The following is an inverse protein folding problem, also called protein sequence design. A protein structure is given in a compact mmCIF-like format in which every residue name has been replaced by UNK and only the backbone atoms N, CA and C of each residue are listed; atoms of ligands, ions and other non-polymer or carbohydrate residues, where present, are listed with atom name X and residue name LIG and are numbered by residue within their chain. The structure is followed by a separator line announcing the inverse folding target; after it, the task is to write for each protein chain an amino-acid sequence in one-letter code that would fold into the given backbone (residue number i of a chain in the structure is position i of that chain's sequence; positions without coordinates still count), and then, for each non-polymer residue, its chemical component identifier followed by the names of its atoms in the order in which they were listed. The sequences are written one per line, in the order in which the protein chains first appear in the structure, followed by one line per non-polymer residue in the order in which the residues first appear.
data_IF_651917222413
#
_entry.id   IF_651917222413
#
_cell.length_a   1.000
_cell.length_b   1.000
_cell.length_c   1.000
_cell.angle_alpha   90.00
_cell.angle_beta   90.00
_cell.angle_gamma   90.00
#
_symmetry.space_group_name_H-M   'P 1'
#
loop_
_entity.id
_entity.type
_entity.pdbx_description
1 polymer ?
#
# COMPACT_ATOMS: atom_id res chain seq x y z
N UNK A 1 -39.85 5.49 -19.57
CA UNK A 1 -38.93 3.52 -19.05
C UNK A 1 -37.79 3.64 -20.03
N UNK A 2 -36.75 4.43 -18.86
CA UNK A 2 -35.46 4.52 -19.48
C UNK A 2 -34.64 3.89 -19.68
N UNK A 3 -33.82 3.48 -20.03
CA UNK A 3 -32.17 2.87 -20.79
C UNK A 3 -31.34 2.46 -19.28
N UNK A 4 -32.04 3.20 -17.91
CA UNK A 4 -31.01 3.09 -17.05
C UNK A 4 -30.66 1.57 -16.19
N UNK A 5 -31.60 0.61 -15.97
CA UNK A 5 -31.49 -0.72 -15.62
C UNK A 5 -31.01 -1.76 -16.18
N UNK A 6 -30.43 -1.05 -17.14
CA UNK A 6 -29.44 -2.30 -17.83
C UNK A 6 -27.67 -2.15 -18.00
N UNK A 7 -27.44 -0.75 -17.23
CA UNK A 7 -25.89 -0.72 -16.20
C UNK A 7 -25.92 -1.14 -15.06
N UNK A 8 -26.64 -1.86 -14.07
CA UNK A 8 -26.80 -2.16 -12.94
C UNK A 8 -26.19 -3.77 -12.99
N UNK A 9 -26.95 -4.82 -14.13
CA UNK A 9 -26.15 -5.89 -14.46
C UNK A 9 -24.76 -6.13 -14.98
N UNK A 10 -24.21 -5.34 -14.95
CA UNK A 10 -22.49 -5.45 -16.04
C UNK A 10 -21.82 -5.75 -14.72
N UNK A 11 -21.76 -5.21 -13.51
CA UNK A 11 -20.74 -5.24 -12.50
C UNK A 11 -20.86 -6.87 -12.09
N UNK A 12 -21.53 -7.58 -12.33
CA UNK A 12 -21.26 -9.16 -11.68
C UNK A 12 -20.85 -10.12 -12.97
N UNK A 13 -20.41 -10.02 -13.83
CA UNK A 13 -19.43 -10.51 -15.13
C UNK A 13 -18.17 -10.36 -14.80
N UNK A 14 -17.41 -9.49 -13.58
CA UNK A 14 -16.06 -9.80 -13.47
C UNK A 14 -15.86 -10.42 -12.62
N UNK A 15 -16.29 -11.59 -12.44
CA UNK A 15 -15.52 -12.51 -11.40
C UNK A 15 -14.89 -13.85 -12.04
N UNK A 16 -14.73 -13.63 -13.43
CA UNK A 16 -13.77 -14.60 -14.18
C UNK A 16 -12.75 -13.62 -14.35
N UNK A 17 -11.29 -14.26 -13.97
CA UNK A 17 -10.25 -13.48 -14.24
C UNK A 17 -9.77 -14.07 -15.42
N UNK A 18 -8.74 -13.30 -15.95
CA UNK A 18 -8.63 -12.20 -17.29
C UNK A 18 -6.99 -12.94 -18.11
N UNK A 19 -7.78 -13.74 -19.02
CA UNK A 19 -6.55 -14.32 -19.67
C UNK A 19 -6.56 -12.74 -20.90
N UNK A 20 -6.75 -12.14 -20.92
CA UNK A 20 -6.56 -10.66 -21.72
C UNK A 20 -5.64 -9.23 -20.91
N UNK A 21 -5.21 -9.67 -19.62
CA UNK A 21 -4.28 -8.80 -19.14
C UNK A 21 -2.79 -8.86 -19.67
N UNK A 22 -2.56 -10.03 -19.65
CA UNK A 22 -1.09 -10.79 -20.44
C UNK A 22 -1.16 -10.32 -21.91
N UNK A 23 -2.26 -10.32 -23.13
CA UNK A 23 -1.94 -9.47 -23.84
C UNK A 23 -2.02 -8.52 -24.36
N UNK A 24 -2.37 -7.76 -23.13
CA UNK A 24 -1.92 -6.16 -23.19
C UNK A 24 -0.87 -5.56 -22.76
N UNK A 25 0.37 -6.41 -21.72
CA UNK A 25 1.00 -6.34 -21.16
C UNK A 25 2.25 -5.80 -22.08
N UNK A 26 2.61 -4.92 -22.40
CA UNK A 26 4.23 -4.71 -23.46
C UNK A 26 5.02 -4.91 -22.09
N UNK A 27 6.23 -5.74 -22.89
CA UNK A 27 7.70 -5.88 -22.35
C UNK A 27 7.73 -5.09 -21.43
N UNK A 28 7.59 -3.73 -21.39
CA UNK A 28 7.92 -2.34 -20.57
C UNK A 28 6.86 -2.43 -19.44
N UNK A 29 6.15 -3.03 -19.34
CA UNK A 29 4.94 -3.18 -18.30
C UNK A 29 5.69 -3.99 -16.62
N UNK A 30 5.66 -5.16 -17.86
CA UNK A 30 6.64 -6.68 -16.90
C UNK A 30 7.82 -6.47 -16.32
N UNK A 31 8.56 -5.39 -17.10
CA UNK A 31 10.12 -5.39 -16.54
C UNK A 31 9.82 -4.04 -15.51
N UNK A 32 8.54 -3.31 -15.87
CA UNK A 32 8.14 -1.92 -14.39
C UNK A 32 8.01 -2.96 -13.46
N UNK A 33 7.28 -4.10 -13.53
CA UNK A 33 6.77 -4.57 -12.64
C UNK A 33 7.67 -5.44 -11.71
N UNK A 34 8.48 -6.07 -12.80
CA UNK A 34 9.07 -6.79 -11.90
C UNK A 34 10.93 -5.95 -11.22
N UNK A 35 11.14 -4.57 -11.52
CA UNK A 35 11.57 -3.65 -10.79
C UNK A 35 11.38 -3.25 -10.23
N UNK A 36 9.99 -2.65 -10.02
CA UNK A 36 9.48 -2.28 -8.81
C UNK A 36 9.43 -3.13 -7.48
N UNK A 37 8.85 -4.59 -7.47
CA UNK A 37 9.14 -5.78 -7.12
C UNK A 37 10.28 -5.82 -6.39
N UNK A 38 11.22 -5.72 -7.25
CA UNK A 38 12.94 -6.17 -6.80
C UNK A 38 13.69 -5.01 -5.53
N UNK A 39 12.75 -3.79 -6.32
CA UNK A 39 13.36 -2.41 -5.16
C UNK A 39 12.64 -2.38 -3.98
N UNK A 40 11.39 -3.24 -3.84
CA UNK A 40 10.54 -3.06 -2.70
C UNK A 40 11.09 -4.23 -1.87
N UNK A 41 11.63 -5.57 -2.22
CA UNK A 41 12.36 -6.59 -1.96
C UNK A 41 13.83 -6.25 -0.96
N UNK A 42 14.40 -5.67 -2.18
CA UNK A 42 15.45 -5.00 -1.61
C UNK A 42 15.48 -3.91 -0.18
N UNK A 43 14.33 -2.85 -0.57
CA UNK A 43 14.56 -1.91 0.69
C UNK A 43 14.02 -2.85 1.99
N UNK A 44 13.39 -3.88 1.95
CA UNK A 44 13.00 -4.41 3.08
C UNK A 44 13.75 -5.59 3.40
N UNK A 45 14.81 -6.30 2.82
CA UNK A 45 16.06 -7.08 2.92
C UNK A 45 17.04 -5.83 3.62
N UNK A 46 17.03 -4.39 3.24
CA UNK A 46 18.16 -4.05 3.73
C UNK A 46 17.92 -2.90 5.19
N UNK A 47 16.63 -3.18 5.10
CA UNK A 47 15.79 -2.69 6.57
C UNK A 47 16.34 -3.68 7.52
N UNK A 48 16.01 -4.86 7.49
CA UNK A 48 16.15 -5.93 7.84
C UNK A 48 17.81 -6.63 8.64
N UNK A 49 18.54 -6.19 7.91
CA UNK A 49 20.14 -6.20 8.01
C UNK A 49 20.68 -4.90 8.90
N UNK A 50 19.99 -3.52 8.51
CA UNK A 50 20.67 -2.60 9.54
C UNK A 50 20.07 -2.59 10.64
N UNK A 51 18.33 -2.74 10.31
CA UNK A 51 17.75 -2.74 11.93
C UNK A 51 17.58 -4.06 12.71
N UNK A 52 17.72 -4.99 12.47
CA UNK A 52 17.60 -6.30 13.05
C UNK A 52 15.93 -6.71 13.19
N UNK A 53 15.36 -6.04 12.17
CA UNK A 53 13.89 -5.36 11.99
C UNK A 53 12.52 -5.59 10.97
N UNK A 54 11.43 -6.84 10.63
CA UNK A 54 10.88 -6.70 9.75
C UNK A 54 10.31 -5.71 9.40
N UNK A 55 9.83 -5.25 8.11
CA UNK A 55 9.17 -4.19 7.61
C UNK A 55 7.34 -4.07 7.70
N UNK A 56 6.82 -3.93 9.06
CA UNK A 56 5.73 -3.66 9.44
C UNK A 56 5.28 -2.57 9.34
N UNK A 57 4.48 -1.88 8.62
CA UNK A 57 4.40 -0.25 8.61
C UNK A 57 3.20 0.18 10.08
N UNK A 58 1.68 -1.02 10.56
CA UNK A 58 0.96 -1.56 11.42
C UNK A 58 2.06 -1.66 13.04
N UNK A 59 3.24 -2.47 12.92
CA UNK A 59 4.11 -2.69 13.97
C UNK A 59 5.02 -1.38 14.29
N UNK A 60 5.18 -0.59 13.24
CA UNK A 60 6.08 0.48 13.49
C UNK A 60 4.82 2.13 13.98
N UNK A 61 3.89 2.39 13.25
CA UNK A 61 2.99 2.54 14.32
C UNK A 61 2.23 2.56 15.37
N UNK A 62 2.32 1.04 15.74
CA UNK A 62 1.57 0.22 16.87
C UNK A 62 2.84 0.68 17.85
N UNK A 63 4.06 0.40 17.81
CA UNK A 63 4.99 0.98 18.31
C UNK A 63 4.97 1.97 19.24
N UNK A 64 5.22 3.20 18.58
CA UNK A 64 5.32 4.67 19.04
C UNK A 64 3.79 5.25 19.89
N UNK A 65 2.51 3.86 20.32
CA UNK A 65 1.37 4.00 20.82
C UNK A 65 1.09 2.88 21.74
N UNK A 66 1.67 2.43 23.28
CA UNK A 66 2.65 3.62 23.49
C UNK A 66 4.17 3.52 23.32
N UNK A 67 4.92 4.57 23.42
CA UNK A 67 6.22 5.03 22.66
C UNK A 67 7.17 3.86 23.90
N UNK A 68 7.93 3.08 23.45
CA UNK A 68 9.02 2.36 23.94
C UNK A 68 10.00 3.03 23.99
N UNK A 69 10.86 3.94 24.74
CA UNK A 69 12.58 4.76 24.91
C UNK A 69 12.88 3.56 24.61
N UNK A 70 13.69 3.84 23.45
CA UNK A 70 14.96 3.07 22.13
C UNK A 70 14.99 2.97 21.56
N UNK A 71 13.38 2.70 20.99
CA UNK A 71 13.22 1.99 19.44
C UNK A 71 13.09 3.35 18.83
N UNK A 72 12.33 4.53 18.91
CA UNK A 72 11.84 5.57 18.77
C UNK A 72 12.83 6.06 16.64
N UNK A 73 14.12 6.18 17.16
CA UNK A 73 14.97 6.49 16.26
C UNK A 73 14.70 5.93 15.32
N UNK A 74 14.56 4.43 14.80
CA UNK A 74 14.60 3.71 13.84
C UNK A 74 13.01 3.40 13.26
N UNK A 75 12.43 3.86 14.00
CA UNK A 75 10.72 4.26 13.68
C UNK A 75 9.95 5.28 12.82
N UNK A 76 10.93 6.60 13.63
CA UNK A 76 10.80 7.69 13.29
C UNK A 76 11.50 8.07 11.55
N UNK A 77 12.78 7.48 11.84
CA UNK A 77 13.73 7.71 10.66
C UNK A 77 12.61 6.21 9.19
N UNK A 78 12.48 5.23 9.35
CA UNK A 78 11.61 4.71 8.59
C UNK A 78 9.96 5.39 8.16
N UNK A 79 9.66 6.30 9.08
CA UNK A 79 8.05 6.89 8.75
C UNK A 79 8.33 8.29 8.06
N UNK A 80 9.97 8.61 8.75
CA UNK A 80 10.13 9.97 7.54
C UNK A 80 10.15 9.50 6.36
N UNK A 81 11.01 8.62 6.14
CA UNK A 81 11.85 7.91 4.84
C UNK A 81 10.34 7.75 4.03
N UNK A 82 9.41 7.35 4.45
CA UNK A 82 8.05 6.66 3.78
C UNK A 82 7.39 8.27 3.35
N UNK A 83 7.46 9.10 4.11
CA UNK A 83 6.64 10.35 3.87
C UNK A 83 7.40 11.21 2.78
N UNK A 84 8.78 11.43 2.87
CA UNK A 84 9.70 11.77 2.43
C UNK A 84 9.51 10.83 0.62
N UNK A 85 9.92 9.69 0.64
CA UNK A 85 9.69 9.23 -0.52
C UNK A 85 8.31 9.27 -1.45
N UNK A 86 7.09 8.77 -0.84
CA UNK A 86 5.87 9.86 -1.65
C UNK A 86 5.34 11.24 -1.47
N UNK A 87 6.25 12.15 -1.30
CA UNK A 87 6.41 13.57 -1.46
C UNK A 87 7.18 13.78 -2.44
N UNK A 88 8.44 13.25 -2.43
CA UNK A 88 9.17 13.56 -3.57
C UNK A 88 8.81 12.85 -4.77
N UNK A 89 8.55 11.57 -5.00
CA UNK A 89 7.39 11.06 -5.81
C UNK A 89 6.45 12.03 -6.64
N UNK A 90 5.78 12.71 -5.33
CA UNK A 90 4.37 13.79 -5.89
C UNK A 90 5.08 14.88 -6.67
N UNK A 91 6.29 15.23 -5.85
CA UNK A 91 7.08 16.49 -6.79
C UNK A 91 8.30 16.28 -7.64
N UNK A 92 8.78 15.07 -8.05
CA UNK A 92 9.35 14.52 -9.47
C UNK A 92 8.10 14.48 -10.39
N UNK A 93 7.34 13.61 -9.96
CA UNK A 93 5.98 13.08 -11.39
C UNK A 93 4.62 13.55 -10.63
N UNK A 94 4.00 14.54 -10.64
CA UNK A 94 2.56 14.79 -9.93
C UNK A 94 1.63 14.57 -11.04
N UNK A 95 1.74 13.69 -12.34
CA UNK A 95 0.73 13.10 -13.45
C UNK A 95 0.59 12.10 -12.49
N UNK A 96 1.40 10.90 -11.81
CA UNK A 96 1.30 9.63 -11.33
C UNK A 96 0.56 9.19 -10.50
N UNK A 97 0.16 10.58 -8.95
CA UNK A 97 -0.26 10.63 -8.21
C UNK A 97 -1.67 11.51 -8.56
N UNK A 98 -2.99 10.61 -8.77
CA UNK A 98 -4.39 10.77 -9.21
C UNK A 98 -4.96 11.03 -7.79
N UNK A 99 -5.03 12.42 -7.29
CA UNK A 99 -5.77 12.07 -5.86
C UNK A 99 -7.44 12.14 -6.22
N UNK A 100 -7.69 12.74 -7.39
CA UNK A 100 -9.05 12.61 -7.58
C UNK A 100 -9.97 11.33 -7.49
N UNK A 101 -9.20 10.34 -7.14
CA UNK A 101 -10.08 8.89 -7.40
C UNK A 101 -10.31 8.49 -5.53
N UNK A 102 -9.99 9.62 -4.47
CA UNK A 102 -10.20 9.74 -2.71
C UNK A 102 -11.31 10.15 -2.73
N UNK A 103 -11.89 9.31 -2.00
CA UNK A 103 -13.54 9.66 -1.77
C UNK A 103 -13.67 11.38 -0.98
N UNK A 104 -14.18 12.53 -1.34
CA UNK A 104 -14.26 13.33 -1.03
C UNK A 104 -15.17 13.13 0.80
N UNK A 105 -15.50 12.58 1.17
CA UNK A 105 -15.78 12.17 2.15
C UNK A 105 -15.02 11.60 3.29
N UNK A 106 -14.03 12.88 4.18
CA UNK A 106 -13.97 12.41 5.25
C UNK A 106 -14.29 11.48 6.26
N UNK A 107 -15.01 11.30 6.56
CA UNK A 107 -15.68 10.92 7.20
C UNK A 107 -15.57 8.75 6.96
N UNK A 108 -15.60 8.44 5.49
CA UNK A 108 -15.45 7.56 5.12
C UNK A 108 -13.78 6.96 5.34
N UNK A 109 -12.86 8.09 5.09
CA UNK A 109 -11.68 7.84 5.13
C UNK A 109 -11.09 6.91 6.97
N UNK A 110 -12.12 8.40 7.54
CA UNK A 110 -11.45 7.76 9.18
C UNK A 110 -12.09 6.82 9.66
N UNK A 111 -13.51 6.08 9.11
CA UNK A 111 -13.89 4.72 9.36
C UNK A 111 -13.11 4.08 8.14
N UNK A 112 -12.83 3.96 7.46
CA UNK A 112 -11.76 3.07 6.35
C UNK A 112 -10.56 2.89 7.19
N UNK A 113 -9.89 3.83 8.34
CA UNK A 113 -8.83 3.47 8.23
C UNK A 113 -8.99 3.24 9.95
N UNK A 114 -9.73 3.49 10.37
CA UNK A 114 -10.07 2.44 11.51
C UNK A 114 -9.93 1.28 11.48
N UNK A 115 -11.09 0.88 10.84
CA UNK A 115 -11.14 -0.86 10.11
C UNK A 115 -10.11 -1.20 10.27
N UNK A 116 -9.33 -0.68 8.92
CA UNK A 116 -8.00 -1.71 8.83
C UNK A 116 -7.13 -1.39 9.48
N UNK A 117 -6.89 -0.39 10.78
CA UNK A 117 -6.27 -0.35 11.96
C UNK A 117 -6.65 -1.91 13.04
N UNK A 118 -8.05 -1.83 12.93
CA UNK A 118 -8.76 -3.31 13.90
C UNK A 118 -8.34 -4.08 13.20
N UNK A 119 -8.52 -4.44 11.92
CA UNK A 119 -8.16 -5.72 10.87
C UNK A 119 -6.90 -6.20 10.78
N UNK A 120 -5.60 -5.35 10.97
CA UNK A 120 -4.42 -5.64 10.76
C UNK A 120 -3.85 -6.55 12.50
N UNK A 121 -4.46 -5.76 13.64
CA UNK A 121 -4.33 -5.77 14.57
C UNK A 121 -4.61 -7.37 15.09
N UNK A 122 -5.93 -7.19 14.35
CA UNK A 122 -6.68 -8.64 15.03
C UNK A 122 -5.59 -9.91 14.06
N UNK A 123 -5.71 -9.68 12.76
CA UNK A 123 -4.86 -10.12 12.25
C UNK A 123 -3.42 -10.71 12.55
N UNK A 124 -2.62 -10.36 13.31
CA UNK A 124 -1.31 -9.72 13.86
C UNK A 124 -0.60 -9.84 13.04
N UNK A 125 -0.73 -8.76 11.79
CA UNK A 125 -0.14 -8.32 10.57
C UNK A 125 -0.21 -7.59 9.60
N UNK A 126 0.16 -6.90 9.06
CA UNK A 126 -0.35 -5.60 7.94
C UNK A 126 0.09 -6.43 6.57
N UNK A 127 -0.40 -5.93 5.68
CA UNK A 127 0.21 -6.62 4.21
C UNK A 127 1.67 -6.09 3.78
N UNK A 128 2.47 -5.59 4.28
CA UNK A 128 3.79 -4.89 4.22
C UNK A 128 4.79 -5.98 5.01
N UNK A 129 3.84 -7.13 6.48
CA UNK A 129 5.02 -7.89 6.84
C UNK A 129 4.42 -9.32 6.80
N UNK A 130 3.37 -9.51 6.17
CA UNK A 130 2.99 -10.59 6.03
C UNK A 130 3.18 -10.72 4.61
N UNK A 131 3.00 -9.60 3.70
CA UNK A 131 3.05 -10.22 2.17
C UNK A 131 4.37 -10.22 1.41
N UNK A 132 5.39 -9.24 2.19
CA UNK A 132 6.76 -8.67 1.52
C UNK A 132 7.68 -9.48 2.76
N UNK A 133 7.12 -9.74 3.82
CA UNK A 133 8.24 -10.13 5.05
C UNK A 133 8.80 -11.70 4.80
N UNK A 134 6.75 -12.38 4.81
CA UNK A 134 6.63 -13.39 5.69
C UNK A 134 6.87 -14.50 4.49
#
# INVERSE_FOLDING_TARGET
MHLSDLALVLPLASARAPATLLAGATAPDLAAALFGGALIGLASMLLLLFSGRVAGISGVVGGLLPPRLGDLDWRVGFVAGLLVGGLALRLALPSTLDLSTLPDSTPLLLLGGALVGVGTRMGNGCTSGHGVCG
#
